data_IF_366666618453
#
_entry.id   IF_366666618453
#
_cell.length_a   1.000
_cell.length_b   1.000
_cell.length_c   1.000
_cell.angle_alpha   90.00
_cell.angle_beta   90.00
_cell.angle_gamma   90.00
#
_symmetry.space_group_name_H-M   'P 1'
#
loop_
_entity.id
_entity.type
_entity.pdbx_description
1 polymer ?
#
# COMPACT_ATOMS: atom_id res chain seq x y z
N UNK A 1 7.57 6.88 -32.28
CA UNK A 1 8.54 6.09 -30.92
C UNK A 1 7.39 5.02 -30.45
N UNK A 2 8.11 3.87 -30.11
CA UNK A 2 6.79 2.81 -29.89
C UNK A 2 6.86 2.75 -28.16
N UNK A 3 5.88 2.63 -27.61
CA UNK A 3 5.37 2.53 -26.49
C UNK A 3 4.81 0.96 -26.00
N UNK A 4 5.09 0.76 -25.00
CA UNK A 4 4.77 -0.74 -24.65
C UNK A 4 4.60 -0.76 -23.13
N UNK A 5 3.71 -2.06 -22.98
CA UNK A 5 3.10 -2.40 -21.42
C UNK A 5 4.07 -3.64 -21.51
N UNK A 6 4.83 -4.57 -20.21
CA UNK A 6 5.12 -4.93 -20.41
C UNK A 6 4.41 -6.36 -19.28
N UNK A 7 4.05 -7.67 -19.61
CA UNK A 7 3.18 -8.52 -18.80
C UNK A 7 3.74 -9.85 -18.97
N UNK A 8 3.60 -10.14 -17.92
CA UNK A 8 4.48 -11.67 -17.07
C UNK A 8 3.46 -12.10 -16.77
N UNK A 9 3.29 -13.55 -16.43
CA UNK A 9 2.07 -14.30 -15.59
C UNK A 9 0.87 -13.78 -15.69
N UNK A 10 -0.10 -13.01 -16.95
CA UNK A 10 -0.97 -12.44 -17.61
C UNK A 10 -1.32 -11.38 -16.52
N UNK A 11 -0.23 -10.55 -15.48
CA UNK A 11 -0.48 -9.34 -14.97
C UNK A 11 0.88 -8.46 -15.68
N UNK A 12 0.64 -7.18 -15.44
CA UNK A 12 0.90 -5.58 -16.09
C UNK A 12 2.58 -5.25 -15.15
N UNK A 13 3.75 -6.01 -15.28
CA UNK A 13 5.10 -5.64 -14.65
C UNK A 13 5.93 -4.21 -14.56
N UNK A 14 4.89 -3.70 -16.03
CA UNK A 14 6.11 -2.24 -16.38
C UNK A 14 5.40 -1.51 -17.79
N UNK A 15 6.32 -0.87 -18.16
CA UNK A 15 6.14 -0.26 -19.15
C UNK A 15 7.21 0.66 -19.65
N UNK A 16 7.81 0.47 -20.70
CA UNK A 16 8.96 1.30 -21.61
C UNK A 16 8.85 1.64 -23.28
N UNK A 17 9.95 1.74 -23.42
CA UNK A 17 9.93 2.30 -24.86
C UNK A 17 10.83 1.18 -25.93
N UNK A 18 11.15 0.05 -25.34
CA UNK A 18 12.02 -0.99 -25.68
C UNK A 18 11.40 -2.29 -25.14
N UNK A 19 11.73 -3.27 -26.20
CA UNK A 19 11.19 -4.48 -25.64
C UNK A 19 11.57 -5.44 -24.50
N UNK A 20 11.07 -5.91 -23.54
CA UNK A 20 12.03 -6.89 -22.29
C UNK A 20 12.26 -7.82 -23.08
N UNK A 21 13.30 -8.08 -22.61
CA UNK A 21 13.65 -9.69 -22.84
C UNK A 21 13.67 -10.51 -21.56
N UNK A 22 12.83 -11.34 -21.74
CA UNK A 22 12.51 -12.73 -20.61
C UNK A 22 11.79 -13.88 -20.98
N UNK A 23 11.88 -14.74 -20.77
CA UNK A 23 11.02 -15.71 -20.25
C UNK A 23 9.68 -15.38 -19.59
N UNK A 24 8.42 -15.96 -20.54
CA UNK A 24 6.99 -15.76 -20.35
C UNK A 24 6.59 -14.29 -20.56
N UNK A 25 7.34 -13.10 -20.92
CA UNK A 25 7.37 -11.46 -21.07
C UNK A 25 6.60 -11.39 -22.16
N UNK A 26 5.45 -10.81 -21.94
CA UNK A 26 4.52 -9.91 -23.73
C UNK A 26 5.10 -8.67 -23.82
N UNK A 27 5.19 -8.18 -25.17
CA UNK A 27 5.47 -6.90 -25.44
C UNK A 27 4.38 -6.23 -26.22
N UNK A 28 3.06 -5.61 -24.79
CA UNK A 28 1.98 -5.25 -25.68
C UNK A 28 2.16 -3.50 -25.92
N UNK A 29 2.30 -3.54 -27.49
CA UNK A 29 2.15 -2.02 -27.44
C UNK A 29 1.12 -1.47 -27.73
N UNK A 30 1.11 -0.09 -27.08
CA UNK A 30 0.00 0.21 -27.17
C UNK A 30 0.20 2.05 -27.78
N UNK A 31 -1.16 3.22 -27.91
CA UNK A 31 -0.98 4.38 -27.72
C UNK A 31 -0.47 4.96 -26.23
N UNK A 32 0.18 6.21 -27.22
CA UNK A 32 0.99 7.46 -26.39
C UNK A 32 0.23 7.58 -25.26
N UNK A 33 -1.08 8.19 -25.59
CA UNK A 33 -1.86 8.30 -24.13
C UNK A 33 -2.11 7.21 -23.37
N UNK A 34 -2.21 6.40 -23.58
CA UNK A 34 -2.36 4.67 -23.06
C UNK A 34 -1.23 4.61 -22.25
N UNK A 35 -0.03 4.88 -22.71
CA UNK A 35 1.37 4.75 -21.78
C UNK A 35 0.93 5.61 -20.77
N UNK A 36 0.94 7.13 -21.07
CA UNK A 36 1.10 8.09 -20.34
C UNK A 36 0.09 7.76 -19.41
N UNK A 37 -1.46 7.18 -19.68
CA UNK A 37 -1.86 6.99 -18.42
C UNK A 37 -1.37 6.08 -17.26
N UNK A 38 -0.80 5.35 -17.66
CA UNK A 38 -0.61 4.33 -16.88
C UNK A 38 0.71 4.19 -16.32
N UNK A 39 1.62 5.13 -16.97
CA UNK A 39 2.47 5.87 -15.83
C UNK A 39 2.67 6.90 -14.73
N UNK A 40 0.85 7.50 -14.91
CA UNK A 40 0.55 8.26 -14.39
C UNK A 40 -0.31 7.14 -12.38
N UNK A 41 -0.74 5.94 -13.09
CA UNK A 41 -1.67 5.67 -12.51
C UNK A 41 -1.55 4.00 -13.05
N UNK A 42 -0.80 2.79 -12.28
CA UNK A 42 -1.34 1.83 -13.14
C UNK A 42 -2.07 1.02 -12.74
N UNK A 43 -2.54 1.64 -12.19
CA UNK A 43 -3.90 0.66 -11.60
C UNK A 43 -5.48 1.06 -12.84
N UNK A 44 -5.10 1.66 -13.52
CA UNK A 44 -5.67 2.33 -14.41
C UNK A 44 -6.10 1.14 -15.47
N UNK A 45 -5.32 0.33 -15.68
CA UNK A 45 -5.33 -0.43 -16.65
C UNK A 45 -4.98 -2.43 -16.19
N UNK A 46 -5.90 -3.25 -17.19
CA UNK A 46 -5.34 -4.00 -16.77
C UNK A 46 -4.85 -5.04 -18.31
N UNK A 47 -4.45 -6.26 -17.99
CA UNK A 47 -4.40 -6.77 -19.22
C UNK A 47 -5.51 -7.89 -19.34
N UNK A 48 -5.87 -7.73 -20.24
CA UNK A 48 -7.29 -8.91 -20.29
C UNK A 48 -7.59 -9.39 -22.19
N UNK A 49 -7.59 -10.60 -22.27
CA UNK A 49 -8.07 -11.33 -23.49
C UNK A 49 -6.94 -10.82 -23.99
N UNK A 50 -5.81 -10.73 -24.06
CA UNK A 50 -4.20 -10.31 -25.15
C UNK A 50 -3.99 -8.69 -25.30
N UNK A 51 -5.08 -7.59 -24.79
CA UNK A 51 -5.09 -6.63 -24.60
C UNK A 51 -4.64 -5.56 -23.42
N UNK A 52 -3.93 -4.56 -23.45
CA UNK A 52 -4.43 -3.65 -22.35
C UNK A 52 -6.21 -2.91 -22.32
N UNK A 53 -6.81 -2.92 -21.33
CA UNK A 53 -7.77 -2.09 -21.53
C UNK A 53 -7.73 -2.00 -20.11
N UNK A 54 -8.64 -0.47 -19.79
CA UNK A 54 -9.16 0.36 -18.90
C UNK A 54 -9.76 -1.12 -17.57
N UNK A 55 -8.95 -0.96 -16.38
CA UNK A 55 -9.73 -1.73 -15.41
C UNK A 55 -11.06 -1.50 -15.25
N UNK A 56 -12.21 -2.21 -15.05
CA UNK A 56 -13.59 -2.00 -14.67
C UNK A 56 -13.68 -1.86 -13.01
N UNK A 57 -12.61 -1.80 -12.40
CA UNK A 57 -12.75 -2.20 -11.16
C UNK A 57 -11.73 -1.51 -10.43
N UNK A 58 -11.23 -0.24 -11.33
CA UNK A 58 -10.14 0.88 -10.89
C UNK A 58 -10.47 1.56 -9.51
N UNK A 59 -11.65 2.14 -9.06
CA UNK A 59 -11.78 2.53 -8.18
C UNK A 59 -11.70 1.43 -6.72
N UNK A 60 -12.43 0.05 -6.97
CA UNK A 60 -12.39 -0.65 -6.05
C UNK A 60 -10.26 -0.75 -5.48
N UNK A 61 -9.89 -1.26 -6.97
CA UNK A 61 -8.18 -1.21 -6.45
C UNK A 61 -7.43 0.00 -5.89
N UNK A 62 -8.19 1.17 -6.52
CA UNK A 62 -7.36 2.41 -5.83
C UNK A 62 -7.91 2.11 -4.15
N UNK A 63 -9.07 2.04 -3.98
CA UNK A 63 -9.62 1.72 -2.46
C UNK A 63 -8.84 0.93 -1.70
N UNK A 64 -8.48 -0.67 -2.12
CA UNK A 64 -7.70 -1.25 -1.55
C UNK A 64 -6.49 -1.37 -1.38
N UNK A 65 -5.72 -0.63 -2.18
CA UNK A 65 -4.23 -0.50 -2.16
C UNK A 65 -4.21 0.66 -0.99
N UNK A 66 -4.75 2.12 -1.16
CA UNK A 66 -5.29 2.72 -0.25
C UNK A 66 -5.17 2.32 0.98
N UNK A 67 -6.44 1.27 1.27
CA UNK A 67 -6.53 0.33 2.89
C UNK A 67 -5.53 -0.28 3.19
N UNK A 68 -4.79 -0.75 2.30
CA UNK A 68 -3.20 -2.12 2.31
C UNK A 68 -2.11 -0.73 2.96
N UNK A 69 -1.82 0.35 2.28
CA UNK A 69 -1.03 1.49 2.18
C UNK A 69 -1.24 1.52 4.13
N UNK A 70 -2.61 2.34 4.27
CA UNK A 70 -2.59 2.38 6.11
C UNK A 70 -2.65 1.23 6.81
N UNK A 71 -3.01 0.28 6.46
CA UNK A 71 -2.12 -0.63 7.17
C UNK A 71 -1.35 -1.33 7.57
N UNK A 72 -0.31 -1.07 6.45
CA UNK A 72 1.25 -1.37 6.69
C UNK A 72 1.88 -0.15 7.11
N UNK A 73 1.37 1.25 7.26
CA UNK A 73 1.71 2.09 8.16
C UNK A 73 1.22 1.75 9.70
N UNK A 74 0.39 1.83 9.81
CA UNK A 74 -0.47 1.28 11.47
C UNK A 74 0.57 0.23 11.95
N UNK A 75 0.36 -0.81 11.29
CA UNK A 75 1.99 -1.92 11.50
C UNK A 75 3.12 -1.37 12.40
N UNK A 76 4.11 -0.70 11.58
CA UNK A 76 4.91 0.35 11.55
C UNK A 76 4.99 1.23 13.36
N UNK A 77 3.57 2.24 12.95
CA UNK A 77 3.17 2.63 14.23
C UNK A 77 3.07 2.14 15.10
N UNK A 78 2.83 0.56 15.20
CA UNK A 78 2.33 0.05 16.68
C UNK A 78 4.52 -0.71 16.89
N UNK A 79 4.54 -1.03 15.71
CA UNK A 79 5.92 -1.82 16.26
C UNK A 79 6.88 -0.32 17.27
N UNK A 80 6.94 0.47 16.66
CA UNK A 80 7.24 2.16 17.17
C UNK A 80 6.86 1.95 18.55
N UNK A 81 5.74 2.13 18.52
CA UNK A 81 5.02 2.59 20.11
C UNK A 81 5.23 0.98 21.29
N UNK A 82 5.38 -0.33 20.33
CA UNK A 82 5.37 -1.69 21.63
C UNK A 82 6.86 -1.51 22.04
N UNK A 83 8.09 -0.99 21.07
CA UNK A 83 9.02 -0.51 21.69
C UNK A 83 9.34 0.64 22.75
N UNK A 84 8.73 1.48 22.80
CA UNK A 84 8.78 2.73 23.50
C UNK A 84 7.81 2.18 24.53
N UNK A 85 6.97 1.27 24.64
CA UNK A 85 5.82 0.74 25.82
C UNK A 85 6.80 -0.30 26.46
N UNK A 86 7.52 -1.08 25.73
CA UNK A 86 8.28 -1.78 26.92
C UNK A 86 9.94 -1.04 27.36
N UNK A 87 10.44 -0.09 27.13
CA UNK A 87 10.92 0.56 27.54
C UNK A 87 10.16 1.72 28.62
N UNK A 88 9.22 1.92 28.56
CA UNK A 88 8.19 2.76 29.54
C UNK A 88 8.13 1.75 30.32
N UNK A 89 7.75 0.10 30.41
CA UNK A 89 7.56 -0.54 31.55
C UNK A 89 8.51 -0.77 32.76
N UNK A 90 9.84 -0.76 32.06
CA UNK A 90 11.45 -0.19 32.99
C UNK A 90 11.69 0.92 33.27
N UNK A 91 11.04 2.19 33.40
CA UNK A 91 11.66 3.63 33.54
C UNK A 91 10.45 3.46 35.14
N UNK A 92 11.10 4.06 36.19
CA UNK A 92 9.98 5.52 37.26
C UNK A 92 8.64 5.72 36.66
N UNK A 93 7.71 5.39 37.01
CA UNK A 93 6.54 5.94 36.90
C UNK A 93 6.58 7.60 36.96
N UNK A 94 6.66 8.21 36.19
CA UNK A 94 6.60 9.54 35.52
C UNK A 94 5.32 9.91 35.50
N UNK A 95 4.30 10.82 36.06
CA UNK A 95 3.07 11.13 35.68
C UNK A 95 3.10 12.44 35.36
N UNK A 96 2.26 12.80 33.88
CA UNK A 96 2.50 14.45 33.09
C UNK A 96 1.38 15.09 34.29
N UNK A 97 1.92 16.69 34.73
CA UNK A 97 1.25 17.12 36.07
C UNK A 97 -0.26 17.74 35.37
N UNK A 98 -0.41 17.52 33.20
CA UNK A 98 -1.66 17.78 32.94
C UNK A 98 -2.70 17.25 32.50
N UNK A 99 -2.02 15.98 32.53
CA UNK A 99 -3.14 14.87 31.92
C UNK A 99 -3.41 13.67 33.06
N UNK A 100 -2.43 13.58 34.33
CA UNK A 100 -1.99 12.89 35.12
C UNK A 100 -1.98 11.11 34.73
N UNK A 101 -1.37 10.93 33.64
CA UNK A 101 -1.10 9.70 32.96
C UNK A 101 0.29 9.54 32.60
N UNK A 102 0.45 8.05 33.06
CA UNK A 102 2.47 7.68 32.49
C UNK A 102 2.50 8.07 31.43
N UNK A 103 3.29 8.09 30.96
CA UNK A 103 3.87 7.29 29.52
C UNK A 103 3.52 5.83 29.14
N UNK A 104 3.67 4.65 29.61
CA UNK A 104 3.26 3.42 30.00
C UNK A 104 1.23 3.75 29.10
N UNK A 105 0.79 4.55 30.10
CA UNK A 105 -0.78 4.29 29.95
C UNK A 105 -1.01 5.53 28.87
N UNK A 106 -0.20 6.34 28.25
CA UNK A 106 -0.42 6.97 26.79
C UNK A 106 -0.20 5.61 25.75
N UNK A 107 0.90 5.11 25.70
CA UNK A 107 1.28 3.85 24.52
C UNK A 107 0.70 2.78 24.80
N UNK A 108 -0.34 2.85 25.69
CA UNK A 108 -1.14 1.60 25.74
C UNK A 108 -2.43 1.82 25.74
N UNK A 109 -3.11 2.89 25.95
CA UNK A 109 -3.82 3.91 24.75
C UNK A 109 -3.63 3.91 22.96
N UNK A 110 -2.50 4.51 22.87
CA UNK A 110 -2.15 4.44 21.23
C UNK A 110 -2.34 3.17 20.74
N UNK A 111 -1.71 2.47 21.53
CA UNK A 111 -2.09 0.99 21.20
C UNK A 111 -3.04 0.02 20.54
N UNK A 112 -3.58 0.68 21.72
CA UNK A 112 -5.41 0.41 21.90
C UNK A 112 -6.24 0.94 20.25
N UNK A 113 -6.35 1.99 20.46
CA UNK A 113 -6.84 2.51 19.29
C UNK A 113 -6.07 2.46 17.67
N UNK A 114 -4.98 2.25 17.47
CA UNK A 114 -4.67 1.56 16.33
C UNK A 114 -4.67 0.20 16.13
N UNK A 115 -4.96 -0.54 17.30
CA UNK A 115 -5.23 -2.44 16.95
C UNK A 115 -7.05 -1.97 16.58
N UNK A 116 -8.15 -1.08 16.68
CA UNK A 116 -8.90 -1.14 16.82
C UNK A 116 -9.32 -1.07 15.11
N UNK A 117 -8.17 0.72 14.92
CA UNK A 117 -8.45 0.86 13.25
C UNK A 117 -7.77 -0.17 12.40
N UNK A 118 -7.05 -0.55 13.01
CA UNK A 118 -6.58 -1.95 12.34
C UNK A 118 -7.32 -3.21 11.77
N UNK A 119 -8.29 -3.92 13.41
CA UNK A 119 -9.28 -4.61 12.69
C UNK A 119 -9.91 -3.74 11.44
N UNK A 120 -10.41 -2.99 12.13
CA UNK A 120 -12.03 -2.50 11.15
C UNK A 120 -11.12 -2.03 9.33
N UNK A 121 -10.26 -1.81 9.20
CA UNK A 121 -9.34 -1.74 7.76
C UNK A 121 -9.04 -3.03 7.56
N UNK A 122 -8.83 -3.95 8.06
CA UNK A 122 -8.52 -5.38 7.95
C UNK A 122 -9.95 -6.41 7.56
N UNK A 123 -11.08 -5.73 8.33
CA UNK A 123 -12.67 -6.08 7.72
C UNK A 123 -13.18 -5.64 6.49
N UNK A 124 -12.47 -4.52 5.87
CA UNK A 124 -12.70 -4.20 4.62
C UNK A 124 -12.12 -4.89 3.23
N UNK A 125 -10.91 -5.49 3.32
CA UNK A 125 -10.47 -6.05 2.63
C UNK A 125 -10.58 -7.67 2.55
#
# INVERSE_FOLDING_TARGET
MKYIIFVEDNKITGAGCTEQIGENIQNIEVEESIYNEFIQDNLLYIFKDGKITKNPNYETARQTLAVTQRIRKIEQELNELDLKRIRAVCEDEIRDEKTNQTWLDYYNSKIYDLRIELNSLQSQI
#
